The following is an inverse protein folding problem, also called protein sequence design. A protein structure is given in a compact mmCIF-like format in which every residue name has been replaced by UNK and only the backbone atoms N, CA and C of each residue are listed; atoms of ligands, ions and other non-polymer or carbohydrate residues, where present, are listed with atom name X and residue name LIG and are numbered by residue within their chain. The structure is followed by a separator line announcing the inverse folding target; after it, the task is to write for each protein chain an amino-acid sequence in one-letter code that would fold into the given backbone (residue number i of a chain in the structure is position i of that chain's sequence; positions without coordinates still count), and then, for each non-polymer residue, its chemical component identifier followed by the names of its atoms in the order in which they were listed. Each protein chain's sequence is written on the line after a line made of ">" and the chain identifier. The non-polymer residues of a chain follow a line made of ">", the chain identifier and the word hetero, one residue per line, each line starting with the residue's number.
data_IF_012993480260
#
_entry.id   IF_012993480260
#
_cell.length_a   1.000
_cell.length_b   1.000
_cell.length_c   1.000
_cell.angle_alpha   90.00
_cell.angle_beta   90.00
_cell.angle_gamma   90.00
#
_symmetry.space_group_name_H-M   'P 1'
#
loop_
_entity.id
_entity.type
_entity.pdbx_description
1 polymer ?
#
# COMPACT_ATOMS: atom_id res chain seq x y z
N UNK A 1 -31.23 -11.77 36.62
CA UNK A 1 -31.69 -12.01 35.37
C UNK A 1 -31.02 -10.41 34.41
N UNK A 2 -31.26 -9.23 34.47
CA UNK A 2 -30.84 -7.96 33.88
C UNK A 2 -29.63 -7.91 34.35
N UNK A 3 -29.02 -8.16 35.52
CA UNK A 3 -27.41 -7.70 35.76
C UNK A 3 -27.08 -8.45 34.73
N UNK A 4 -27.23 -9.80 34.68
CA UNK A 4 -26.70 -11.06 33.69
C UNK A 4 -26.84 -10.91 32.45
N UNK A 5 -27.81 -10.31 32.44
CA UNK A 5 -27.35 -10.21 30.39
C UNK A 5 -26.85 -8.61 30.27
N UNK A 6 -27.07 -7.20 30.79
CA UNK A 6 -26.34 -6.67 30.96
C UNK A 6 -24.43 -7.25 30.77
N UNK A 7 -23.99 -8.05 31.58
CA UNK A 7 -22.49 -8.19 31.81
C UNK A 7 -22.45 -8.78 30.36
N UNK A 8 -23.42 -9.74 29.77
CA UNK A 8 -22.84 -10.48 28.67
C UNK A 8 -23.10 -9.44 27.18
N UNK A 9 -23.92 -8.45 27.45
CA UNK A 9 -23.86 -7.06 26.67
C UNK A 9 -22.49 -6.69 26.69
N UNK A 10 -22.12 -5.88 27.64
CA UNK A 10 -20.29 -5.34 28.12
C UNK A 10 -19.64 -6.15 27.14
N UNK A 11 -19.55 -7.60 27.79
CA UNK A 11 -18.22 -8.35 27.46
C UNK A 11 -18.41 -8.27 25.55
N UNK A 12 -19.67 -8.81 25.01
CA UNK A 12 -19.92 -8.43 23.32
C UNK A 12 -19.19 -6.85 23.21
N UNK A 13 -19.70 -5.88 23.83
CA UNK A 13 -18.88 -4.31 23.50
C UNK A 13 -17.33 -4.64 23.50
N UNK A 14 -16.93 -5.08 24.43
CA UNK A 14 -15.14 -5.08 25.09
C UNK A 14 -14.65 -5.79 23.64
N UNK A 15 -15.17 -7.03 23.11
CA UNK A 15 -14.70 -8.12 22.09
C UNK A 15 -14.56 -7.18 20.84
N UNK A 16 -15.74 -6.33 20.86
CA UNK A 16 -16.15 -5.32 18.89
C UNK A 16 -15.14 -4.49 19.10
N UNK A 17 -14.94 -3.67 20.66
CA UNK A 17 -14.01 -2.64 20.18
C UNK A 17 -12.44 -3.09 20.01
N UNK A 18 -12.13 -4.48 20.77
CA UNK A 18 -10.80 -5.10 20.64
C UNK A 18 -10.75 -5.00 19.21
N UNK A 19 -11.75 -5.72 18.37
CA UNK A 19 -11.33 -5.82 16.74
C UNK A 19 -11.59 -4.74 16.02
N UNK A 20 -12.06 -3.30 16.41
CA UNK A 20 -12.07 -2.31 15.84
C UNK A 20 -10.70 -1.41 15.94
N UNK A 21 -10.13 -2.09 17.31
CA UNK A 21 -9.15 -1.48 17.39
C UNK A 21 -7.89 -2.13 16.93
N UNK A 22 -7.56 -3.31 16.47
CA UNK A 22 -7.17 -4.11 15.92
C UNK A 22 -7.05 -3.87 14.39
N UNK A 23 -8.00 -3.75 13.77
CA UNK A 23 -8.49 -3.42 12.38
C UNK A 23 -7.79 -1.72 12.31
N UNK A 24 -8.10 -0.79 13.12
CA UNK A 24 -7.13 0.29 12.78
C UNK A 24 -5.68 0.12 12.98
N UNK A 25 -4.90 -0.42 13.64
CA UNK A 25 -4.20 -0.80 13.45
C UNK A 25 -3.43 -1.39 12.23
N UNK A 26 -3.98 -2.13 12.00
CA UNK A 26 -3.84 -3.16 10.37
C UNK A 26 -4.22 -1.83 9.68
N UNK A 27 -5.04 -0.96 9.73
CA UNK A 27 -4.78 0.54 8.16
C UNK A 27 -3.92 0.95 8.68
N UNK A 28 -3.61 1.53 9.65
CA UNK A 28 -2.34 2.22 10.13
C UNK A 28 -0.90 1.31 9.04
N UNK A 29 -0.92 0.40 9.47
CA UNK A 29 0.39 -0.66 9.07
C UNK A 29 0.24 -0.52 7.56
N UNK A 30 -0.73 -0.79 6.95
CA UNK A 30 -1.32 -0.90 5.29
C UNK A 30 -0.95 0.44 4.53
N UNK A 31 -1.16 1.43 5.50
CA UNK A 31 -1.01 2.67 4.78
C UNK A 31 0.65 3.06 4.93
N UNK A 32 1.03 3.04 5.74
CA UNK A 32 2.55 3.05 5.34
C UNK A 32 2.97 2.31 4.96
N UNK A 33 2.87 0.80 4.57
CA UNK A 33 3.17 -0.06 3.61
C UNK A 33 3.14 0.72 2.43
N UNK A 34 1.90 1.21 2.00
CA UNK A 34 1.65 1.72 0.90
C UNK A 34 2.51 2.98 0.41
N UNK A 35 2.62 4.22 1.23
CA UNK A 35 3.17 5.16 1.72
C UNK A 35 4.95 4.82 0.75
N UNK A 36 5.58 4.08 1.58
CA UNK A 36 6.73 3.56 1.03
C UNK A 36 6.45 2.65 -0.35
N UNK A 37 5.87 2.42 -0.71
CA UNK A 37 5.54 1.49 -1.68
C UNK A 37 5.89 2.29 -2.92
N UNK A 38 5.10 3.45 -2.73
CA UNK A 38 4.96 5.02 -3.45
C UNK A 38 6.11 5.64 -3.87
N UNK A 39 6.93 5.90 -2.76
CA UNK A 39 8.39 6.14 -2.60
C UNK A 39 9.20 5.33 -3.21
N UNK A 40 9.44 4.22 -3.38
CA UNK A 40 10.22 3.23 -4.22
C UNK A 40 10.14 3.38 -5.54
N UNK A 41 8.67 3.13 -6.20
CA UNK A 41 7.80 3.66 -7.25
C UNK A 41 8.65 5.01 -7.73
N UNK A 42 8.40 6.37 -7.07
CA UNK A 42 9.07 7.69 -7.57
C UNK A 42 10.73 7.27 -7.67
N UNK A 43 11.14 6.39 -7.01
CA UNK A 43 12.82 6.44 -6.56
C UNK A 43 12.98 5.72 -8.03
N UNK A 44 12.52 4.88 -8.44
CA UNK A 44 12.61 3.54 -9.53
C UNK A 44 12.22 4.26 -10.73
N UNK A 45 11.32 5.25 -10.76
CA UNK A 45 11.26 6.44 -12.09
C UNK A 45 11.97 7.23 -12.08
N UNK A 46 12.45 8.32 -11.32
CA UNK A 46 13.54 8.86 -11.09
C UNK A 46 15.22 8.19 -11.10
N UNK A 47 15.36 7.13 -10.81
CA UNK A 47 16.79 7.02 -11.45
C UNK A 47 16.30 6.12 -12.84
N UNK A 48 15.42 5.75 -13.38
CA UNK A 48 14.85 5.37 -14.84
C UNK A 48 15.29 6.66 -15.87
N UNK A 49 14.73 7.51 -15.48
CA UNK A 49 15.22 8.78 -16.20
C UNK A 49 16.38 9.31 -16.08
N UNK A 50 17.50 9.18 -14.93
CA UNK A 50 18.55 9.64 -14.51
C UNK A 50 19.35 8.68 -15.55
N UNK A 51 19.24 7.23 -15.48
CA UNK A 51 20.14 6.66 -16.42
C UNK A 51 19.76 7.10 -18.00
N UNK A 52 19.11 7.38 -18.60
CA UNK A 52 18.60 7.59 -19.78
C UNK A 52 19.07 9.03 -20.12
N UNK A 53 19.30 10.46 -19.04
CA UNK A 53 20.09 11.39 -19.36
C UNK A 53 21.07 11.43 -19.09
N UNK A 54 21.74 10.40 -18.72
CA UNK A 54 23.31 10.06 -18.62
C UNK A 54 23.55 9.61 -19.71
N UNK A 55 23.34 8.46 -20.41
CA UNK A 55 23.51 7.78 -21.36
C UNK A 55 23.16 8.99 -22.72
N UNK A 56 22.24 9.46 -22.66
CA UNK A 56 22.08 10.50 -24.13
C UNK A 56 23.08 11.24 -23.64
N UNK A 57 23.40 12.66 -22.44
CA UNK A 57 24.71 13.26 -22.38
C UNK A 57 25.85 12.75 -22.57
N UNK A 58 26.36 11.59 -22.27
CA UNK A 58 27.93 10.74 -22.59
C UNK A 58 27.98 10.42 -24.14
N UNK A 59 26.84 9.90 -25.14
CA UNK A 59 27.00 10.09 -25.82
C UNK A 59 27.02 11.27 -27.08
N UNK A 60 26.44 12.63 -26.50
CA UNK A 60 26.37 13.74 -26.84
C UNK A 60 27.98 14.05 -26.67
N UNK A 61 27.91 14.01 -25.61
CA UNK A 61 29.43 15.38 -25.46
C UNK A 61 31.16 13.96 -26.22
N UNK A 62 30.57 13.48 -26.68
CA UNK A 62 31.74 12.92 -27.44
C UNK A 62 31.38 12.00 -28.73
N UNK A 63 31.90 12.93 -29.71
CA UNK A 63 31.81 12.98 -31.19
C UNK A 63 32.55 11.92 -31.50
N UNK A 64 32.74 11.14 -30.68
CA UNK A 64 33.80 9.20 -31.56
C UNK A 64 33.53 7.85 -31.41
N UNK A 65 32.30 7.81 -30.30
CA UNK A 65 31.84 6.55 -30.72
C UNK A 65 30.95 6.00 -31.20
N UNK A 66 31.56 5.91 -32.57
CA UNK A 66 30.94 4.91 -33.34
C UNK A 66 29.72 3.83 -33.01
N UNK A 67 28.79 3.44 -33.92
CA UNK A 67 27.76 2.96 -33.12
C UNK A 67 27.58 1.54 -33.14
N UNK A 68 28.48 1.14 -32.82
CA UNK A 68 28.98 -0.82 -32.67
C UNK A 68 28.80 -0.32 -30.51
N UNK A 69 29.53 0.37 -30.15
CA UNK A 69 30.13 0.58 -28.89
C UNK A 69 28.55 1.07 -27.52
N UNK A 70 27.86 2.02 -28.43
CA UNK A 70 26.50 2.27 -28.33
C UNK A 70 25.22 1.20 -28.10
N UNK A 71 25.65 0.67 -29.25
CA UNK A 71 24.71 -0.48 -29.65
C UNK A 71 24.72 -1.53 -28.85
N UNK A 72 26.16 -2.04 -28.64
CA UNK A 72 26.47 -2.98 -27.34
C UNK A 72 25.78 -2.32 -26.05
N UNK A 73 26.08 -1.54 -25.33
CA UNK A 73 25.56 -0.78 -24.18
C UNK A 73 23.79 -0.53 -24.28
N UNK A 74 23.53 -0.64 -25.28
CA UNK A 74 22.06 -0.32 -25.83
C UNK A 74 21.56 -1.88 -24.96
N UNK A 75 22.53 -2.96 -25.73
CA UNK A 75 21.76 -4.37 -25.76
C UNK A 75 21.95 -4.78 -24.44
N UNK A 76 22.33 -4.11 -22.98
CA UNK A 76 22.53 -4.41 -21.95
C UNK A 76 21.74 -3.22 -20.88
N UNK A 77 20.90 -2.29 -21.12
CA UNK A 77 20.17 -1.31 -21.08
C UNK A 77 18.75 -1.67 -20.98
N UNK A 78 18.12 -2.74 -22.09
CA UNK A 78 16.91 -2.82 -22.27
C UNK A 78 16.56 -3.96 -21.29
N UNK A 79 17.03 -5.30 -20.77
CA UNK A 79 16.83 -6.28 -19.75
C UNK A 79 16.45 -5.38 -18.22
N UNK A 80 17.66 -4.64 -18.02
CA UNK A 80 17.61 -3.90 -16.51
C UNK A 80 16.79 -2.41 -16.59
N UNK A 81 16.13 -2.29 -17.13
CA UNK A 81 15.04 -0.94 -17.56
C UNK A 81 14.08 -2.03 -17.67
N UNK A 82 13.50 -2.82 -18.56
CA UNK A 82 12.88 -3.71 -18.58
C UNK A 82 11.84 -4.33 -17.04
N UNK A 83 13.36 -4.94 -16.02
CA UNK A 83 13.06 -5.68 -14.91
C UNK A 83 12.86 -4.15 -13.88
N UNK A 84 12.88 -3.40 -14.40
CA UNK A 84 12.20 -2.15 -13.45
C UNK A 84 11.16 -1.35 -13.73
N UNK A 85 10.49 -1.54 -14.98
CA UNK A 85 9.11 -1.37 -15.56
C UNK A 85 8.05 -2.34 -14.82
N UNK A 86 8.48 -3.79 -14.89
CA UNK A 86 7.84 -4.79 -14.37
C UNK A 86 7.66 -4.53 -12.97
N UNK A 87 9.01 -4.54 -12.14
CA UNK A 87 8.88 -4.49 -10.72
C UNK A 87 7.44 -2.57 -10.16
N UNK A 88 8.15 -2.18 -11.21
CA UNK A 88 6.74 -0.53 -11.21
C UNK A 88 5.32 -1.18 -10.79
N UNK A 89 5.49 -1.90 -12.05
CA UNK A 89 3.99 -2.23 -12.36
C UNK A 89 3.80 -3.32 -11.33
N UNK A 90 4.32 -4.57 -11.03
CA UNK A 90 3.95 -5.20 -9.44
C UNK A 90 4.00 -3.94 -8.27
N UNK A 91 4.40 -2.83 -8.06
CA UNK A 91 4.63 -2.60 -6.77
C UNK A 91 3.24 -1.49 -6.87
N UNK A 92 2.68 -1.29 -8.29
CA UNK A 92 0.88 -0.77 -8.90
C UNK A 92 -0.08 -1.30 -8.09
N UNK A 93 0.38 -2.83 -8.75
CA UNK A 93 -0.76 -3.64 -8.06
C UNK A 93 -0.72 -3.92 -6.87
N UNK A 94 -0.04 -4.31 -5.80
CA UNK A 94 0.62 -4.27 -4.46
C UNK A 94 -0.17 -2.83 -4.35
N UNK A 95 0.00 -1.93 -4.55
CA UNK A 95 -0.37 -0.67 -4.30
C UNK A 95 -2.25 -0.40 -4.03
N UNK A 96 -2.59 -1.33 -5.16
CA UNK A 96 -4.25 -1.23 -5.50
C UNK A 96 -4.91 -1.96 -4.69
N UNK A 97 -4.09 -3.52 -4.10
CA UNK A 97 -4.54 -4.18 -3.58
C UNK A 97 -4.33 -3.93 -2.23
N UNK A 98 -3.24 -3.33 -1.45
CA UNK A 98 -3.32 -2.56 -0.09
C UNK A 98 -4.72 -1.60 0.32
N UNK A 99 -5.38 -0.75 -1.30
CA UNK A 99 -6.21 0.41 -1.06
C UNK A 99 -7.27 -0.93 -1.05
N UNK A 100 -7.54 -1.70 -1.58
CA UNK A 100 -9.48 -2.05 -1.29
C UNK A 100 -8.69 -2.90 -0.04
N UNK A 101 -7.86 -3.65 0.64
CA UNK A 101 -7.71 -4.09 1.73
C UNK A 101 -8.25 -2.98 3.14
N UNK A 102 -7.17 -1.99 3.09
CA UNK A 102 -8.07 -0.85 3.54
C UNK A 102 -9.21 -0.58 3.59
N UNK A 103 -10.19 -0.44 2.26
CA UNK A 103 -11.44 -0.09 2.26
C UNK A 103 -12.55 -0.95 2.88
N UNK A 104 -11.89 -2.35 2.77
CA UNK A 104 -12.72 -3.39 3.30
C UNK A 104 -12.30 -3.57 4.86
N UNK A 105 -11.36 -3.09 5.52
CA UNK A 105 -10.86 -2.87 6.97
C UNK A 105 -12.17 -1.58 7.65
N UNK A 106 -12.23 -1.01 6.65
CA UNK A 106 -12.33 0.85 7.09
C UNK A 106 -14.05 0.24 7.12
N UNK A 107 -14.65 -0.31 6.45
CA UNK A 107 -16.07 -1.39 6.18
C UNK A 107 -16.44 -1.74 7.26
N UNK A 108 -15.40 -2.67 7.99
CA UNK A 108 -15.52 -3.64 8.76
C UNK A 108 -15.51 -2.78 10.21
N UNK A 109 -14.85 -1.95 10.25
CA UNK A 109 -15.11 -0.75 11.18
C UNK A 109 -16.28 0.00 11.03
N UNK A 110 -16.59 -0.01 10.04
CA UNK A 110 -18.38 1.04 10.27
C UNK A 110 -19.44 -0.17 11.13
N UNK A 111 -19.32 -1.27 10.58
CA UNK A 111 -19.90 -2.22 10.71
C UNK A 111 -20.14 -2.51 12.35
N UNK A 112 -18.69 -2.86 12.56
CA UNK A 112 -18.49 -2.96 14.15
C UNK A 112 -19.21 -1.69 14.98
N UNK A 113 -19.00 -0.55 14.48
CA UNK A 113 -19.73 0.78 15.18
C UNK A 113 -20.93 0.70 15.09
N UNK A 114 -21.59 0.01 14.34
CA UNK A 114 -23.52 -0.02 14.11
C UNK A 114 -23.77 -1.29 15.41
N UNK A 115 -22.98 -2.53 15.14
CA UNK A 115 -22.77 -3.35 16.26
C UNK A 115 -22.79 -2.95 17.87
N UNK A 116 -22.07 -1.89 18.19
CA UNK A 116 -21.77 -0.97 19.07
C UNK A 116 -23.06 -0.80 19.86
N UNK A 117 -23.23 0.54 18.55
CA UNK A 117 -24.08 1.07 18.80
C UNK A 117 -25.97 0.51 18.79
N UNK A 118 -26.24 -0.32 18.48
CA UNK A 118 -27.36 -1.73 18.79
C UNK A 118 -27.17 -2.09 20.18
N UNK A 119 -25.51 -2.77 20.68
CA UNK A 119 -25.64 -3.12 22.25
C UNK A 119 -25.82 -1.92 23.28
N UNK A 120 -25.12 -0.84 23.00
CA UNK A 120 -25.42 0.49 23.98
C UNK A 120 -27.00 0.76 23.95
N UNK A 121 -27.82 0.86 23.04
CA UNK A 121 -28.82 0.50 23.07
C UNK A 121 -30.04 -0.79 23.83
N UNK A 122 -29.40 -1.80 23.85
CA UNK A 122 -29.86 -2.41 24.51
C UNK A 122 -29.75 -2.93 25.93
N UNK A 123 -28.76 -2.24 25.72
CA UNK A 123 -28.10 -1.91 27.44
C UNK A 123 -29.40 -0.31 28.12
N UNK A 124 -29.02 0.24 27.44
CA UNK A 124 -29.89 1.30 27.74
C UNK A 124 -31.58 0.65 28.18
N UNK A 125 -31.57 0.03 27.23
CA UNK A 125 -33.23 -0.43 27.53
C UNK A 125 -33.57 -1.52 28.49
N UNK A 126 -32.32 -1.87 29.22
CA UNK A 126 -32.85 -3.33 30.07
C UNK A 126 -32.79 -2.61 31.93
#
# INVERSE_FOLDING_TARGET
>A
KKKQQKSKYEDKKRKLNAKSSTCGSCIADLKKANTSLEANIREWKTHKSKAYTGIAGEIFVTNVFEGVVAKELSKDFPESVKVMDDNVAKAKEICREIKQQIQSLQSLQSTIKVDIASINNKIANL
#
